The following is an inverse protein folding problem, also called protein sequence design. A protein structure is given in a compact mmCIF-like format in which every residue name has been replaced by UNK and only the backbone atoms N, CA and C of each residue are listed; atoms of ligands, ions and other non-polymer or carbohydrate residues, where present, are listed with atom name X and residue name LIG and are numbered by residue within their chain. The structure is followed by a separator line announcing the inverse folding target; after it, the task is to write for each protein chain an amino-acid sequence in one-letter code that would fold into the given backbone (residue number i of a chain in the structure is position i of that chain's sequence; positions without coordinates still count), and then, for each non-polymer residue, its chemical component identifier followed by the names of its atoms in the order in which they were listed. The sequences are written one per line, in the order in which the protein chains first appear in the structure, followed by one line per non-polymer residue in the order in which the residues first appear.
data_IF_024785535638
#
_entry.id   IF_024785535638
#
_cell.length_a   1.000
_cell.length_b   1.000
_cell.length_c   1.000
_cell.angle_alpha   90.00
_cell.angle_beta   90.00
_cell.angle_gamma   90.00
#
_symmetry.space_group_name_H-M   'P 1'
#
loop_
_entity.id
_entity.type
_entity.pdbx_description
1 polymer ?
#
# COMPACT_ATOMS: atom_id res chain seq x y z
N UNK A 1 -11.49 -55.43 7.12
CA UNK A 1 -10.45 -55.29 6.76
C UNK A 1 -10.46 -54.18 5.10
N UNK A 2 -11.53 -54.60 4.33
CA UNK A 2 -11.88 -53.93 2.89
C UNK A 2 -12.24 -52.69 3.37
N UNK A 3 -12.97 -52.00 4.63
CA UNK A 3 -13.43 -50.98 4.76
C UNK A 3 -12.32 -49.68 5.51
N UNK A 4 -11.58 -50.75 6.03
CA UNK A 4 -10.85 -49.96 6.27
C UNK A 4 -9.24 -49.25 5.49
N UNK A 5 -9.51 -49.81 4.82
CA UNK A 5 -8.90 -49.68 3.39
C UNK A 5 -8.96 -48.88 2.62
N UNK A 6 -10.54 -48.23 2.97
CA UNK A 6 -11.18 -47.12 1.87
C UNK A 6 -11.12 -45.90 3.12
N UNK A 7 -11.47 -45.97 3.92
CA UNK A 7 -11.37 -44.84 4.59
C UNK A 7 -9.44 -44.54 4.87
N UNK A 8 -8.34 -45.39 5.00
CA UNK A 8 -7.30 -44.73 4.80
C UNK A 8 -7.04 -44.12 2.76
N UNK A 9 -7.46 -44.83 2.09
CA UNK A 9 -7.79 -43.47 0.88
C UNK A 9 -8.20 -42.60 0.70
N UNK A 10 -9.38 -42.62 1.63
CA UNK A 10 -10.49 -41.00 1.20
C UNK A 10 -9.51 -39.93 2.44
N UNK A 11 -8.90 -40.50 3.34
CA UNK A 11 -8.09 -39.65 4.11
C UNK A 11 -6.83 -39.27 3.22
N UNK A 12 -6.27 -39.99 3.11
CA UNK A 12 -4.80 -39.73 1.86
C UNK A 12 -5.23 -38.50 0.94
N UNK A 13 -6.45 -39.34 0.10
CA UNK A 13 -7.29 -38.23 -1.15
C UNK A 13 -7.18 -36.86 -0.99
N UNK A 14 -7.75 -36.74 0.63
CA UNK A 14 -8.50 -35.47 0.88
C UNK A 14 -7.35 -34.58 1.42
N UNK A 15 -6.26 -35.27 2.23
CA UNK A 15 -5.03 -35.06 2.35
C UNK A 15 -3.96 -33.97 1.05
N UNK A 16 -3.76 -34.81 -0.11
CA UNK A 16 -3.50 -34.66 -1.51
C UNK A 16 -3.87 -33.43 -2.03
N UNK A 17 -5.28 -33.05 -1.64
CA UNK A 17 -6.14 -32.05 -2.32
C UNK A 17 -6.04 -30.55 -1.76
N UNK A 18 -5.66 -31.18 -0.38
CA UNK A 18 -5.54 -29.56 0.98
C UNK A 18 -4.61 -28.63 0.19
N UNK A 19 -3.27 -29.19 -0.82
CA UNK A 19 -2.17 -29.23 -0.91
C UNK A 19 -1.89 -28.06 -2.32
N UNK A 20 -3.19 -28.00 -3.01
CA UNK A 20 -2.89 -27.42 -3.81
C UNK A 20 -3.85 -25.99 -3.80
N UNK A 21 -3.92 -25.24 -2.35
CA UNK A 21 -4.06 -24.01 -2.47
C UNK A 21 -1.94 -23.37 -2.14
N UNK A 22 -2.11 -23.14 -3.65
CA UNK A 22 -0.83 -22.75 -3.97
C UNK A 22 -1.03 -21.05 -3.28
N UNK A 23 0.20 -20.61 -2.40
CA UNK A 23 0.22 -19.33 -1.81
C UNK A 23 0.49 -19.09 -3.20
N UNK A 24 0.16 -17.92 -3.91
CA UNK A 24 0.39 -16.76 -4.90
C UNK A 24 1.29 -15.80 -4.14
N UNK A 25 2.45 -16.24 -4.02
CA UNK A 25 3.41 -15.47 -3.65
C UNK A 25 3.53 -14.03 -4.82
N UNK A 26 3.09 -12.88 -4.32
CA UNK A 26 3.05 -12.16 -5.43
C UNK A 26 5.11 -11.56 -5.43
N UNK A 27 5.38 -11.94 -6.58
CA UNK A 27 7.22 -11.17 -6.51
C UNK A 27 6.79 -9.60 -7.00
N UNK A 28 6.80 -8.48 -6.04
CA UNK A 28 7.02 -7.20 -6.58
C UNK A 28 7.86 -7.07 -7.38
N UNK A 29 9.20 -7.81 -7.56
CA UNK A 29 10.57 -7.30 -7.87
C UNK A 29 10.15 -7.65 -9.40
N UNK A 30 9.47 -8.53 -9.59
CA UNK A 30 8.84 -9.51 -11.39
C UNK A 30 7.73 -7.93 -11.89
N UNK A 31 7.03 -6.86 -11.15
CA UNK A 31 5.97 -6.71 -11.64
C UNK A 31 6.10 -4.94 -11.63
N UNK A 32 7.70 -4.57 -11.23
CA UNK A 32 7.60 -2.92 -11.12
C UNK A 32 8.89 -2.59 -12.16
N UNK A 33 9.21 -1.68 -12.61
CA UNK A 33 10.81 -1.37 -13.19
C UNK A 33 10.84 -0.54 -12.33
N UNK A 34 10.75 0.46 -11.74
CA UNK A 34 10.76 1.44 -10.98
C UNK A 34 10.34 1.99 -10.01
N UNK A 35 10.36 2.68 -9.05
CA UNK A 35 9.41 3.69 -8.01
C UNK A 35 9.68 5.35 -8.71
N UNK A 36 8.32 5.84 -8.69
CA UNK A 36 8.32 7.03 -8.68
C UNK A 36 8.05 7.86 -7.35
N UNK A 37 9.29 8.58 -6.62
CA UNK A 37 9.16 9.04 -5.56
C UNK A 37 8.63 11.03 -5.89
N UNK A 38 7.20 10.72 -5.59
CA UNK A 38 6.64 11.95 -6.20
C UNK A 38 6.67 13.48 -4.85
N UNK A 39 6.89 14.62 -4.66
CA UNK A 39 6.60 15.49 -3.88
C UNK A 39 5.74 16.29 -4.43
N UNK A 40 5.08 17.05 -3.68
CA UNK A 40 4.17 18.31 -3.99
C UNK A 40 4.62 19.59 -3.47
N UNK A 41 4.14 20.61 -3.94
CA UNK A 41 4.37 22.27 -3.02
C UNK A 41 3.26 22.48 -2.89
N UNK A 42 2.69 22.85 -1.17
CA UNK A 42 1.88 23.03 -0.78
C UNK A 42 1.57 24.57 -1.39
N UNK A 43 2.15 25.55 -1.71
CA UNK A 43 1.86 26.72 -2.06
C UNK A 43 1.13 26.56 -3.52
N UNK A 44 1.36 25.44 -4.54
CA UNK A 44 1.30 25.68 -5.66
C UNK A 44 -0.51 24.67 -6.05
N UNK A 45 -0.20 23.81 -4.84
CA UNK A 45 -1.37 22.88 -4.56
C UNK A 45 -2.71 23.79 -4.42
N UNK A 46 -2.39 24.90 -3.29
CA UNK A 46 -3.07 25.91 -2.68
C UNK A 46 -3.41 26.77 -3.44
N UNK A 47 -2.83 27.15 -4.74
CA UNK A 47 -2.67 28.56 -5.30
C UNK A 47 -3.30 28.20 -6.61
N UNK A 48 -3.59 27.05 -7.36
CA UNK A 48 -4.00 26.86 -8.57
C UNK A 48 -5.58 26.25 -8.30
N UNK A 49 -6.13 26.65 -6.88
CA UNK A 49 -7.90 26.53 -6.74
C UNK A 49 -8.46 27.62 -7.03
N UNK A 50 -9.13 27.56 -7.98
CA UNK A 50 -10.09 28.92 -8.39
C UNK A 50 -11.04 29.54 -7.43
N UNK A 51 -10.28 29.90 -6.20
CA UNK A 51 -10.95 29.91 -4.85
C UNK A 51 -11.92 28.93 -4.33
N UNK A 52 -11.52 27.51 -4.96
CA UNK A 52 -12.58 26.49 -4.64
C UNK A 52 -11.87 25.47 -3.75
N UNK A 53 -10.53 25.90 -4.01
CA UNK A 53 -9.01 24.90 -2.91
C UNK A 53 -9.31 25.39 -1.26
N UNK A 54 -10.36 24.68 -0.67
CA UNK A 54 -10.40 24.53 1.08
C UNK A 54 -9.10 24.04 1.30
N UNK A 55 -7.94 24.63 1.60
CA UNK A 55 -6.76 24.42 1.99
C UNK A 55 -7.01 24.07 3.48
N UNK A 56 -7.07 23.15 4.04
CA UNK A 56 -6.87 22.56 5.85
C UNK A 56 -5.83 23.23 6.53
N UNK A 57 -4.88 23.51 5.64
CA UNK A 57 -3.60 23.39 6.84
C UNK A 57 -2.82 25.10 6.44
N UNK A 58 -2.70 25.99 7.45
CA UNK A 58 -2.06 27.18 7.58
C UNK A 58 -1.10 27.70 8.78
N UNK A 59 -0.17 27.91 9.16
CA UNK A 59 0.91 28.14 7.35
C UNK A 59 1.22 27.32 6.68
N UNK A 60 1.39 27.92 5.33
CA UNK A 60 1.92 26.63 4.02
C UNK A 60 3.07 26.51 4.51
N UNK A 61 3.65 25.05 4.41
CA UNK A 61 4.94 24.46 4.25
C UNK A 61 5.77 25.04 3.42
N UNK A 62 6.90 25.64 3.61
CA UNK A 62 7.79 26.31 2.74
C UNK A 62 8.91 24.67 1.76
N UNK A 63 8.32 23.83 2.81
CA UNK A 63 9.09 22.90 2.04
C UNK A 63 7.94 21.85 1.10
N UNK A 64 8.50 20.77 0.23
CA UNK A 64 8.09 20.04 -0.50
C UNK A 64 7.70 19.02 0.29
N UNK A 65 6.73 18.19 0.70
CA UNK A 65 6.28 17.42 1.02
C UNK A 65 5.69 15.90 0.00
N UNK A 66 5.94 15.07 0.79
CA UNK A 66 5.42 14.20 -0.24
C UNK A 66 4.25 13.82 -0.59
N UNK A 67 4.23 13.54 -1.76
CA UNK A 67 2.66 13.39 -2.74
C UNK A 67 2.30 12.18 -2.52
N UNK A 68 3.35 10.91 -3.02
CA UNK A 68 3.44 9.51 -3.16
C UNK A 68 4.42 9.05 -4.04
N UNK A 69 4.13 7.62 -3.54
CA UNK A 69 5.73 6.77 -3.72
C UNK A 69 4.80 5.62 -4.94
N UNK A 70 5.15 5.67 -5.99
CA UNK A 70 4.26 5.43 -7.28
C UNK A 70 4.99 3.87 -8.02
N UNK A 71 5.20 2.63 -7.70
CA UNK A 71 5.34 1.63 -8.09
C UNK A 71 5.17 1.79 -9.89
N UNK A 72 5.64 1.63 -10.98
CA UNK A 72 6.11 2.09 -12.50
C UNK A 72 6.56 1.12 -13.09
N UNK A 73 5.89 1.06 -14.19
CA UNK A 73 6.85 0.26 -15.68
C UNK A 73 7.01 1.42 -16.47
N UNK A 74 7.97 1.12 -17.73
CA UNK A 74 8.49 1.71 -18.79
C UNK A 74 7.91 1.35 -19.42
N UNK A 75 6.56 0.23 -19.59
CA UNK A 75 5.43 0.13 -20.72
C UNK A 75 4.07 0.30 -19.36
N UNK A 76 3.12 0.74 -19.75
CA UNK A 76 1.42 0.73 -19.90
C UNK A 76 0.95 -0.85 -19.30
N UNK A 77 1.72 -1.51 -19.01
CA UNK A 77 1.75 -2.94 -18.62
C UNK A 77 1.08 -2.79 -17.29
N UNK A 78 0.12 -3.20 -16.20
CA UNK A 78 -0.07 -3.32 -15.44
C UNK A 78 -0.43 -4.69 -14.79
N UNK A 79 0.62 -5.55 -13.89
CA UNK A 79 -0.32 -6.72 -13.33
C UNK A 79 -0.68 -6.61 -12.48
N UNK A 80 -1.62 -8.17 -12.21
CA UNK A 80 -2.39 -7.75 -11.30
C UNK A 80 -2.45 -8.19 -9.88
N UNK A 81 -0.89 -8.47 -9.38
CA UNK A 81 -0.43 -8.62 -7.83
C UNK A 81 -1.24 -7.29 -7.11
N UNK A 82 -2.19 -8.00 -6.30
CA UNK A 82 -2.80 -6.78 -4.77
C UNK A 82 -2.54 -7.42 -3.85
N UNK A 83 -1.42 -6.73 -3.21
CA UNK A 83 -1.27 -6.92 -1.52
C UNK A 83 -2.43 -6.36 -0.60
N UNK A 84 -2.16 -6.48 0.87
CA UNK A 84 -2.88 -6.04 1.44
C UNK A 84 -3.99 -4.71 1.47
N UNK A 85 -5.08 -4.12 1.28
CA UNK A 85 -5.81 -3.07 1.59
C UNK A 85 -5.15 -2.33 2.91
N UNK A 86 -4.71 -0.89 3.02
CA UNK A 86 -4.35 -0.23 3.74
C UNK A 86 -5.03 -0.42 5.42
N UNK A 87 -4.88 -1.18 6.43
CA UNK A 87 -5.50 -0.72 7.67
C UNK A 87 -5.39 0.45 8.79
N UNK A 88 -6.28 1.16 8.73
CA UNK A 88 -6.39 2.16 9.89
C UNK A 88 -5.72 1.78 10.82
N UNK A 89 -6.58 0.66 11.08
CA UNK A 89 -6.18 -0.09 12.94
C UNK A 89 -5.04 -0.33 13.05
N UNK A 90 -4.09 -0.64 12.10
CA UNK A 90 -2.73 -1.11 12.25
C UNK A 90 -1.55 0.07 12.30
N UNK A 91 -2.37 1.25 11.51
CA UNK A 91 -1.33 2.66 10.91
C UNK A 91 -2.24 3.19 12.55
N UNK A 92 -2.85 3.07 13.37
CA UNK A 92 -3.37 3.60 14.65
C UNK A 92 -2.85 2.57 15.87
N UNK A 93 -1.68 1.78 15.76
CA UNK A 93 -1.19 1.09 16.61
C UNK A 93 -0.34 1.88 17.31
N UNK A 94 0.22 1.57 18.37
CA UNK A 94 1.17 2.34 18.97
C UNK A 94 2.77 2.29 18.65
N UNK A 95 2.53 1.22 18.23
CA UNK A 95 4.38 0.38 17.06
C UNK A 95 4.31 1.56 16.00
N UNK A 96 3.07 1.97 15.78
CA UNK A 96 3.56 3.26 14.27
C UNK A 96 3.49 4.53 15.03
N UNK A 97 3.58 4.94 16.10
CA UNK A 97 3.36 6.29 16.70
C UNK A 97 4.72 7.38 16.17
N UNK A 98 5.81 6.73 16.41
CA UNK A 98 6.89 7.40 15.59
C UNK A 98 6.50 7.70 13.87
N UNK A 99 6.55 6.50 13.28
CA UNK A 99 5.73 6.97 11.94
C UNK A 99 4.67 7.54 11.25
N UNK A 100 3.69 7.58 12.07
CA UNK A 100 2.20 8.48 12.15
C UNK A 100 3.10 9.71 12.59
N UNK A 101 3.63 9.83 13.65
CA UNK A 101 4.15 11.22 13.53
C UNK A 101 5.57 11.68 12.47
N UNK A 102 6.16 11.53 12.22
CA UNK A 102 7.19 11.69 10.55
C UNK A 102 5.81 12.03 9.38
N UNK A 103 4.81 11.04 9.21
CA UNK A 103 3.42 11.11 8.08
C UNK A 103 3.19 12.06 8.22
N UNK A 104 2.62 12.57 9.76
CA UNK A 104 1.85 13.85 9.94
C UNK A 104 2.97 15.04 9.43
N UNK A 105 4.20 14.84 9.74
CA UNK A 105 4.78 16.40 8.93
C UNK A 105 5.05 16.07 7.45
N UNK A 106 5.88 14.73 6.84
CA UNK A 106 6.18 14.76 5.35
C UNK A 106 4.79 15.10 4.69
N UNK A 107 4.00 14.10 5.16
CA UNK A 107 2.79 13.21 3.75
C UNK A 107 1.70 13.76 4.38
N UNK A 108 1.43 14.96 3.94
CA UNK A 108 0.16 15.86 4.52
C UNK A 108 -1.11 15.88 3.48
N UNK A 109 -2.29 16.09 4.13
CA UNK A 109 -3.57 15.97 2.92
C UNK A 109 -3.38 17.61 3.06
N UNK A 110 -3.50 18.07 1.78
CA UNK A 110 -3.91 19.92 2.10
C UNK A 110 -5.20 20.40 1.24
N UNK A 111 -6.02 18.88 0.88
CA UNK A 111 -7.42 19.35 0.71
C UNK A 111 -8.17 18.85 1.84
N UNK A 112 -8.84 20.03 2.07
CA UNK A 112 -9.67 20.62 3.62
C UNK A 112 -10.69 19.18 3.78
N UNK A 113 -11.14 18.03 2.55
CA UNK A 113 -12.01 17.41 2.67
C UNK A 113 -11.73 16.49 2.94
N UNK A 114 -10.38 15.84 3.48
CA UNK A 114 -9.44 14.84 3.36
C UNK A 114 -8.49 14.95 4.66
N UNK A 115 -8.51 13.66 5.97
CA UNK A 115 -7.60 14.15 6.72
C UNK A 115 -6.35 13.19 6.15
N UNK A 116 -5.01 13.35 6.64
CA UNK A 116 -3.94 12.41 6.73
C UNK A 116 -4.70 11.35 6.82
N UNK A 117 -5.19 10.69 7.42
CA UNK A 117 -5.34 9.49 7.37
C UNK A 117 -6.03 8.87 6.18
N UNK A 118 -6.89 9.93 5.06
CA UNK A 118 -7.61 9.44 4.29
C UNK A 118 -7.07 9.49 3.10
N UNK A 119 -5.82 10.30 3.44
CA UNK A 119 -4.96 10.83 1.88
C UNK A 119 -4.11 9.23 2.39
N UNK A 120 -3.26 9.04 2.83
CA UNK A 120 -2.48 7.85 3.21
C UNK A 120 -3.31 6.28 2.85
N UNK A 121 -4.66 6.30 3.27
CA UNK A 121 -5.48 5.08 2.79
C UNK A 121 -5.39 5.41 1.02
N UNK A 122 -6.04 6.38 0.36
CA UNK A 122 -5.63 6.74 -1.15
C UNK A 122 -4.82 6.10 -1.49
N UNK A 123 -3.86 6.87 -1.24
CA UNK A 123 -2.44 6.79 -1.58
C UNK A 123 -1.73 5.39 -1.84
N UNK A 124 -2.34 4.64 -0.45
CA UNK A 124 -1.84 3.17 -0.41
C UNK A 124 -2.45 2.44 -1.69
N UNK A 125 -3.84 2.41 -1.13
CA UNK A 125 -4.74 1.61 -2.02
C UNK A 125 -4.43 1.81 -3.23
N UNK A 126 -4.25 2.83 -4.13
CA UNK A 126 -3.81 2.78 -4.82
C UNK A 126 -2.40 2.51 -6.01
N UNK A 127 -1.76 2.69 -4.85
CA UNK A 127 -0.27 2.57 -5.66
C UNK A 127 0.47 2.14 -4.77
N UNK A 128 0.66 1.73 -3.55
CA UNK A 128 1.57 1.15 -2.17
C UNK A 128 1.05 -0.38 -2.42
N UNK A 129 0.01 -0.66 -2.17
CA UNK A 129 -0.79 -2.37 -1.75
C UNK A 129 -0.06 -2.90 -3.32
N UNK A 130 0.11 -2.46 -4.17
CA UNK A 130 0.54 -3.16 -5.86
C UNK A 130 1.98 -3.49 -5.26
N UNK A 131 2.96 -2.79 -4.88
CA UNK A 131 4.23 -2.95 -4.19
C UNK A 131 4.67 -3.39 -2.85
N UNK A 132 3.35 -3.85 -1.95
CA UNK A 132 3.67 -4.63 -0.79
C UNK A 132 3.66 -5.77 -0.48
N UNK A 133 3.99 -6.45 -1.88
CA UNK A 133 3.94 -7.81 -1.78
C UNK A 133 5.64 -8.30 -1.59
N UNK A 134 6.58 -8.03 -1.25
CA UNK A 134 7.94 -8.19 -1.22
C UNK A 134 9.04 -6.42 -0.40
N UNK A 135 8.38 -5.46 -0.25
CA UNK A 135 8.91 -4.47 0.08
C UNK A 135 9.53 -4.98 2.06
N UNK A 136 8.87 -5.43 2.50
CA UNK A 136 9.57 -6.18 4.09
C UNK A 136 10.70 -7.25 3.96
N UNK A 137 10.84 -7.39 2.78
CA UNK A 137 12.11 -8.77 2.98
C UNK A 137 13.33 -8.67 2.29
N UNK A 138 13.80 -7.21 1.36
CA UNK A 138 14.86 -6.57 1.29
C UNK A 138 15.67 -5.63 1.45
N UNK A 139 15.00 -4.91 2.50
CA UNK A 139 15.43 -3.91 3.81
C UNK A 139 16.18 -4.38 4.47
N UNK A 140 16.68 -6.06 4.75
CA UNK A 140 17.22 -6.50 5.49
C UNK A 140 18.44 -7.35 4.79
N UNK A 141 18.93 -6.52 3.56
CA UNK A 141 19.61 -7.30 3.09
C UNK A 141 21.17 -6.13 3.25
#
# INVERSE_FOLDING_TARGET
MKFLETIVAMVLGIALSFNIVGNMSCNAAGQYNYFKFVQESPFAYCKDGNGNNRCNILPLPRIFTIHGLWPSNFTNRHEPCVGAQFSRVVMNEASNDDLRADLQLSWRSFNSRWSNMDFWEYEYNKHGKRGDSNLGHRMQE
#
